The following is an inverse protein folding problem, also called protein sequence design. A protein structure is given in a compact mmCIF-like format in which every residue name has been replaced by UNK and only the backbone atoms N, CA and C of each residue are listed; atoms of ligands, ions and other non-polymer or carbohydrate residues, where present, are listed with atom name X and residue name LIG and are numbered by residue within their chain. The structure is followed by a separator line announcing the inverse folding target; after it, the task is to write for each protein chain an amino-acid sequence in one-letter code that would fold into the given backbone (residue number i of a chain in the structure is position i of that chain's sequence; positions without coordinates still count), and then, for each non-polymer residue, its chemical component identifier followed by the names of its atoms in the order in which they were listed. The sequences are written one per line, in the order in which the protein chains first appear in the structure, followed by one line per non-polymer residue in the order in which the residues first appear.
data_IF_827066551426
#
_entry.id   IF_827066551426
#
_cell.length_a   1.000
_cell.length_b   1.000
_cell.length_c   1.000
_cell.angle_alpha   90.00
_cell.angle_beta   90.00
_cell.angle_gamma   90.00
#
_symmetry.space_group_name_H-M   'P 1'
#
loop_
_entity.id
_entity.type
_entity.pdbx_description
1 polymer ?
#
# COMPACT_ATOMS: atom_id res chain seq x y z
N UNK A 1 -25.57 -70.20 -59.13
CA UNK A 1 -25.89 -69.65 -59.95
C UNK A 1 -25.13 -68.61 -60.59
N UNK A 2 -24.38 -68.58 -62.13
CA UNK A 2 -23.77 -67.72 -63.09
C UNK A 2 -22.78 -66.18 -62.19
N UNK A 3 -21.57 -66.86 -62.41
CA UNK A 3 -20.67 -66.19 -63.74
C UNK A 3 -19.97 -64.74 -63.76
N UNK A 4 -19.05 -64.67 -64.01
CA UNK A 4 -18.07 -65.12 -64.99
C UNK A 4 -16.47 -64.13 -64.85
N UNK A 5 -15.62 -65.26 -64.88
CA UNK A 5 -14.05 -64.60 -65.75
C UNK A 5 -13.45 -63.32 -65.44
N UNK A 6 -12.53 -62.76 -65.42
CA UNK A 6 -11.22 -63.63 -66.45
C UNK A 6 -9.97 -63.57 -65.51
N UNK A 7 -8.95 -64.58 -66.41
CA UNK A 7 -7.62 -64.26 -65.99
C UNK A 7 -6.37 -63.92 -66.51
N UNK A 8 -5.47 -63.32 -66.10
CA UNK A 8 -4.43 -63.16 -67.21
C UNK A 8 -2.91 -63.26 -66.41
N UNK A 9 -2.29 -64.68 -66.67
CA UNK A 9 -1.60 -64.81 -66.21
C UNK A 9 -0.13 -64.47 -67.25
N UNK A 10 0.13 -64.04 -66.62
CA UNK A 10 2.13 -63.25 -67.84
C UNK A 10 3.13 -63.60 -66.68
N UNK A 11 3.75 -65.31 -67.05
CA UNK A 11 4.94 -65.76 -66.32
C UNK A 11 6.38 -64.83 -67.33
N UNK A 12 7.39 -64.65 -66.46
CA UNK A 12 7.97 -64.36 -67.04
C UNK A 12 9.72 -64.55 -66.02
N UNK A 13 10.51 -65.47 -66.75
CA UNK A 13 11.58 -66.04 -66.05
C UNK A 13 12.60 -65.30 -65.91
N UNK A 14 13.06 -65.30 -64.63
CA UNK A 14 14.85 -65.27 -64.34
C UNK A 14 15.61 -64.36 -65.07
N UNK A 15 16.27 -62.91 -64.41
CA UNK A 15 17.68 -62.88 -64.34
C UNK A 15 18.16 -62.16 -62.95
N UNK A 16 18.79 -63.01 -61.95
CA UNK A 16 19.40 -62.19 -60.96
C UNK A 16 20.26 -61.69 -60.95
N UNK A 17 20.60 -60.53 -60.56
CA UNK A 17 21.87 -59.55 -60.32
C UNK A 17 22.02 -59.09 -58.94
N UNK A 18 23.04 -59.03 -57.93
CA UNK A 18 22.93 -58.56 -57.04
C UNK A 18 23.37 -57.18 -56.60
N UNK A 19 21.85 -56.84 -56.06
CA UNK A 19 21.82 -55.40 -55.32
C UNK A 19 22.43 -55.31 -54.11
N UNK A 20 23.63 -54.45 -54.06
CA UNK A 20 24.28 -54.30 -53.22
C UNK A 20 23.74 -53.40 -51.78
N UNK A 21 23.55 -53.98 -50.81
CA UNK A 21 23.15 -53.49 -49.54
C UNK A 21 23.53 -52.02 -49.58
N UNK A 22 23.24 -51.11 -49.69
CA UNK A 22 23.24 -49.43 -49.62
C UNK A 22 22.55 -49.69 -48.12
N UNK A 23 23.54 -49.63 -46.86
CA UNK A 23 23.02 -48.38 -45.80
C UNK A 23 23.05 -47.46 -46.01
N UNK A 24 22.11 -46.40 -47.23
CA UNK A 24 22.22 -45.18 -47.36
C UNK A 24 22.29 -44.66 -45.32
N UNK A 25 23.22 -44.25 -44.78
CA UNK A 25 23.18 -43.53 -43.63
C UNK A 25 22.71 -42.45 -44.55
N UNK A 26 21.70 -42.08 -44.15
CA UNK A 26 21.14 -40.17 -44.03
C UNK A 26 21.43 -40.05 -43.43
N UNK A 27 22.83 -39.15 -43.11
CA UNK A 27 23.37 -38.30 -41.77
C UNK A 27 22.05 -37.59 -41.80
N UNK A 28 21.13 -37.48 -40.98
CA UNK A 28 20.05 -36.82 -40.41
C UNK A 28 20.51 -35.30 -39.51
N UNK A 29 21.35 -34.15 -40.72
CA UNK A 29 21.91 -33.01 -40.78
C UNK A 29 20.62 -32.71 -40.36
N UNK A 30 19.59 -32.28 -39.21
CA UNK A 30 18.37 -32.01 -38.84
C UNK A 30 19.21 -31.23 -37.59
N UNK A 31 19.55 -30.17 -37.78
CA UNK A 31 19.54 -29.43 -37.03
C UNK A 31 18.77 -29.15 -35.22
N UNK A 32 18.77 -29.18 -34.65
CA UNK A 32 18.03 -29.63 -33.11
C UNK A 32 17.47 -27.92 -33.17
N UNK A 33 16.36 -28.06 -33.03
CA UNK A 33 15.50 -27.42 -32.67
C UNK A 33 15.21 -27.25 -30.96
N UNK A 34 15.16 -25.78 -30.58
CA UNK A 34 14.80 -25.71 -28.98
C UNK A 34 13.52 -24.69 -28.88
N UNK A 35 12.84 -25.33 -27.78
CA UNK A 35 11.90 -24.07 -27.53
C UNK A 35 12.15 -23.08 -26.27
N UNK A 36 12.21 -21.51 -26.13
CA UNK A 36 12.08 -20.98 -25.35
C UNK A 36 11.32 -20.67 -25.30
N UNK A 37 10.73 -20.74 -23.45
CA UNK A 37 9.47 -19.97 -23.15
C UNK A 37 9.82 -18.80 -22.24
N UNK A 38 9.27 -17.51 -22.61
CA UNK A 38 9.06 -16.29 -21.46
C UNK A 38 7.48 -16.86 -20.80
N UNK A 39 7.88 -16.07 -19.97
CA UNK A 39 7.28 -16.32 -18.54
C UNK A 39 6.61 -15.42 -17.85
N UNK A 40 5.56 -14.38 -17.51
CA UNK A 40 5.11 -13.42 -16.84
C UNK A 40 6.00 -13.64 -15.35
N UNK A 41 5.51 -12.93 -14.30
CA UNK A 41 5.48 -13.23 -12.54
C UNK A 41 4.54 -14.08 -12.52
N UNK A 42 3.30 -14.71 -13.14
CA UNK A 42 2.01 -15.17 -12.50
C UNK A 42 2.13 -16.67 -13.52
N UNK A 43 3.37 -17.09 -14.19
CA UNK A 43 3.76 -18.43 -14.49
C UNK A 43 3.10 -18.28 -16.00
N UNK A 44 2.39 -17.41 -16.81
CA UNK A 44 1.90 -17.92 -18.12
C UNK A 44 2.76 -17.31 -19.01
N UNK A 45 2.68 -17.75 -20.28
CA UNK A 45 3.21 -17.95 -21.22
C UNK A 45 3.42 -16.38 -22.11
N UNK A 46 4.44 -15.46 -22.41
CA UNK A 46 4.18 -14.23 -22.74
C UNK A 46 4.76 -14.32 -24.45
N UNK A 47 5.73 -14.86 -24.55
CA UNK A 47 6.38 -15.52 -26.03
C UNK A 47 7.21 -16.96 -25.94
N UNK A 48 7.10 -17.21 -27.46
CA UNK A 48 8.02 -18.46 -27.50
C UNK A 48 8.24 -18.48 -28.64
N UNK A 49 9.79 -19.06 -28.91
CA UNK A 49 10.60 -18.71 -29.93
C UNK A 49 10.82 -20.29 -29.95
N UNK A 50 11.29 -20.94 -31.51
CA UNK A 50 11.79 -22.03 -31.91
C UNK A 50 12.95 -21.69 -32.33
N UNK A 51 14.29 -22.00 -31.97
CA UNK A 51 15.82 -21.31 -32.23
C UNK A 51 16.30 -23.00 -32.20
N UNK A 52 17.38 -22.94 -33.46
CA UNK A 52 18.07 -23.93 -33.86
C UNK A 52 19.10 -23.48 -32.82
N UNK A 53 19.87 -25.08 -32.04
CA UNK A 53 21.16 -24.92 -31.58
C UNK A 53 22.03 -24.15 -31.53
N UNK A 54 22.66 -22.99 -30.55
CA UNK A 54 23.17 -22.44 -30.65
C UNK A 54 23.16 -20.92 -31.52
N UNK A 55 21.42 -21.15 -32.05
CA UNK A 55 20.94 -19.41 -32.13
C UNK A 55 20.76 -18.66 -31.16
N UNK A 56 20.98 -17.80 -31.34
CA UNK A 56 20.56 -16.29 -30.10
C UNK A 56 19.32 -15.64 -29.95
N UNK A 57 18.84 -15.90 -28.67
CA UNK A 57 17.68 -15.22 -28.09
C UNK A 57 17.62 -13.86 -28.48
N UNK A 58 15.88 -14.03 -28.86
CA UNK A 58 15.65 -12.61 -28.97
C UNK A 58 14.67 -11.94 -28.20
N UNK A 59 15.08 -11.13 -27.13
CA UNK A 59 14.60 -10.40 -26.08
C UNK A 59 13.77 -9.80 -25.90
N UNK A 60 13.87 -8.96 -27.53
CA UNK A 60 13.24 -7.71 -27.93
C UNK A 60 11.52 -7.99 -28.14
N UNK A 61 11.18 -9.47 -28.09
CA UNK A 61 9.97 -10.07 -28.81
C UNK A 61 8.82 -10.14 -28.02
N UNK A 62 9.30 -10.38 -26.75
CA UNK A 62 8.26 -11.00 -25.12
C UNK A 62 7.66 -8.95 -25.48
N UNK A 63 6.51 -8.91 -24.87
CA UNK A 63 6.24 -7.32 -24.11
C UNK A 63 6.12 -7.07 -22.92
N UNK A 64 7.47 -6.55 -22.32
CA UNK A 64 7.63 -6.38 -21.11
C UNK A 64 6.85 -5.19 -20.77
N UNK A 65 6.11 -4.08 -21.39
CA UNK A 65 5.65 -3.41 -21.17
C UNK A 65 4.35 -3.33 -20.63
N UNK A 66 4.01 -4.79 -20.59
CA UNK A 66 2.63 -5.18 -19.89
C UNK A 66 3.05 -5.44 -19.24
N UNK A 67 4.14 -5.69 -18.26
CA UNK A 67 4.90 -6.36 -17.08
C UNK A 67 4.64 -4.91 -16.34
N UNK A 68 3.78 -4.20 -16.30
CA UNK A 68 4.16 -2.52 -15.16
C UNK A 68 2.39 -2.64 -15.04
N UNK A 69 2.39 -2.68 -13.93
CA UNK A 69 0.78 -2.27 -12.93
C UNK A 69 0.88 -1.63 -11.75
N UNK A 70 -0.26 -1.25 -10.94
CA UNK A 70 -0.45 -1.21 -9.84
C UNK A 70 -1.00 -2.29 -9.29
N UNK A 71 -0.55 -2.55 -7.70
CA UNK A 71 -1.08 -3.91 -7.16
C UNK A 71 -2.54 -3.51 -6.43
N UNK A 72 -2.31 -2.06 -5.45
CA UNK A 72 -2.76 -1.13 -5.17
C UNK A 72 -2.59 0.11 -5.40
N UNK A 73 -3.27 1.30 -4.38
CA UNK A 73 -2.75 2.24 -4.38
C UNK A 73 -1.27 3.23 -4.28
N UNK A 74 -0.37 2.28 -3.56
CA UNK A 74 0.71 2.04 -3.12
C UNK A 74 1.54 1.18 -3.22
N UNK A 75 1.07 0.39 -3.50
CA UNK A 75 1.63 -0.98 -4.70
C UNK A 75 1.77 -0.56 -6.05
N UNK A 76 3.51 -0.38 -6.39
CA UNK A 76 3.86 -0.86 -8.05
C UNK A 76 4.52 -1.73 -8.12
N UNK A 77 4.09 -2.91 -9.55
CA UNK A 77 4.94 -3.53 -9.61
C UNK A 77 5.43 -3.63 -11.07
N UNK A 78 7.12 -3.82 -11.29
CA UNK A 78 7.49 -3.43 -12.55
C UNK A 78 8.36 -4.41 -13.09
N UNK A 79 8.40 -5.13 -14.25
CA UNK A 79 9.75 -6.12 -14.75
C UNK A 79 10.38 -4.97 -14.32
N UNK A 80 11.57 -6.06 -14.08
CA UNK A 80 13.26 -5.92 -13.78
C UNK A 80 14.24 -6.31 -14.60
N UNK A 81 14.28 -7.90 -14.79
CA UNK A 81 14.99 -8.57 -15.47
C UNK A 81 14.80 -9.93 -15.98
N UNK A 82 15.50 -10.75 -16.63
CA UNK A 82 14.55 -12.35 -16.70
C UNK A 82 15.42 -12.96 -15.69
N UNK A 83 15.46 -13.81 -15.24
CA UNK A 83 15.78 -14.83 -14.38
C UNK A 83 17.36 -15.44 -14.83
N UNK A 84 17.07 -15.71 -16.27
CA UNK A 84 18.26 -15.85 -16.80
C UNK A 84 18.61 -15.44 -17.99
N UNK A 85 19.85 -15.38 -18.96
CA UNK A 85 19.86 -14.85 -19.86
C UNK A 85 21.08 -15.62 -20.91
N UNK A 86 20.44 -16.79 -21.40
CA UNK A 86 21.42 -17.22 -22.64
C UNK A 86 21.40 -16.61 -23.47
N UNK A 87 22.53 -16.38 -24.06
CA UNK A 87 22.91 -15.83 -25.18
C UNK A 87 22.63 -17.09 -26.30
N UNK A 88 22.74 -17.69 -26.08
CA UNK A 88 22.28 -19.05 -27.23
C UNK A 88 21.81 -20.32 -26.92
N UNK A 89 20.85 -21.16 -27.51
CA UNK A 89 20.31 -22.35 -26.67
C UNK A 89 20.55 -23.93 -27.10
N UNK A 90 20.76 -24.61 -25.83
CA UNK A 90 21.30 -26.14 -26.81
C UNK A 90 19.99 -27.29 -26.17
N UNK A 91 18.75 -26.43 -25.38
CA UNK A 91 18.48 -27.16 -24.52
C UNK A 91 17.20 -26.58 -24.49
N UNK A 92 15.78 -27.02 -24.80
CA UNK A 92 14.68 -26.12 -24.20
C UNK A 92 14.97 -25.60 -22.73
N UNK A 93 14.02 -24.41 -22.88
CA UNK A 93 14.77 -23.21 -22.24
C UNK A 93 13.48 -22.29 -21.16
N UNK A 94 13.03 -22.57 -20.44
CA UNK A 94 12.13 -21.12 -19.40
C UNK A 94 13.22 -20.23 -18.93
N UNK A 95 12.34 -18.97 -19.19
CA UNK A 95 12.92 -17.61 -19.02
C UNK A 95 11.43 -16.94 -18.28
N UNK A 96 11.99 -16.89 -16.70
CA UNK A 96 11.01 -15.88 -15.87
C UNK A 96 11.05 -14.34 -16.12
N UNK A 97 10.35 -13.90 -15.87
CA UNK A 97 10.56 -12.61 -15.67
C UNK A 97 10.52 -12.21 -14.44
N UNK A 98 11.49 -11.41 -13.54
CA UNK A 98 12.14 -10.94 -12.67
C UNK A 98 11.53 -9.45 -12.38
N UNK A 99 10.96 -9.22 -11.28
CA UNK A 99 10.22 -7.92 -11.01
C UNK A 99 10.95 -7.25 -9.92
N UNK A 100 10.66 -5.71 -10.08
CA UNK A 100 10.30 -4.93 -8.82
C UNK A 100 9.38 -4.23 -8.36
N UNK A 101 9.23 -4.27 -7.18
CA UNK A 101 8.31 -3.81 -6.45
C UNK A 101 8.28 -2.59 -5.52
N UNK A 102 7.66 -1.18 -5.76
CA UNK A 102 7.37 -0.21 -4.58
C UNK A 102 6.65 -0.29 -3.85
N UNK A 103 6.79 -0.12 -2.20
CA UNK A 103 5.70 0.13 -1.72
C UNK A 103 5.80 1.46 -0.63
N UNK A 104 4.65 1.90 -0.93
CA UNK A 104 4.50 3.21 0.31
C UNK A 104 4.31 2.63 1.41
N UNK A 105 4.44 2.70 2.81
CA UNK A 105 4.10 2.52 3.81
C UNK A 105 4.21 3.49 4.92
N UNK A 106 2.93 3.62 6.08
CA UNK A 106 2.78 4.16 7.27
C UNK A 106 3.32 3.20 7.82
N UNK A 107 4.67 3.29 8.56
CA UNK A 107 5.01 2.63 9.35
C UNK A 107 5.06 2.98 10.96
N UNK A 108 4.97 4.51 11.30
CA UNK A 108 4.62 4.40 12.60
C UNK A 108 4.17 5.93 12.41
N UNK A 109 2.71 6.10 13.08
CA UNK A 109 2.04 7.75 13.41
C UNK A 109 2.72 8.24 13.85
N UNK A 110 2.60 9.95 14.02
CA UNK A 110 3.28 11.03 15.18
C UNK A 110 3.27 10.21 16.67
N UNK A 111 3.82 10.83 17.12
CA UNK A 111 3.69 10.28 18.69
C UNK A 111 3.00 11.28 19.77
N UNK A 112 2.53 12.30 19.37
CA UNK A 112 1.91 13.27 19.74
C UNK A 112 0.53 13.19 19.32
N UNK A 113 -0.61 12.63 20.43
CA UNK A 113 -1.87 12.88 20.09
C UNK A 113 -3.05 13.47 20.87
N UNK A 114 -2.30 14.34 21.83
CA UNK A 114 -2.99 15.02 23.01
C UNK A 114 -2.42 16.11 23.33
N UNK A 115 -3.26 17.43 22.34
CA UNK A 115 -2.90 18.83 22.47
C UNK A 115 -3.38 19.79 22.97
N UNK A 116 -2.95 20.87 23.45
CA UNK A 116 -3.32 22.25 24.21
C UNK A 116 -3.75 23.28 23.27
N UNK A 117 -4.79 24.13 23.71
CA UNK A 117 -4.88 25.21 23.02
C UNK A 117 -3.71 26.04 22.53
N UNK A 118 -2.46 25.76 22.82
CA UNK A 118 -1.50 26.71 22.78
C UNK A 118 -0.66 25.87 20.98
N UNK A 119 -1.11 24.63 21.34
CA UNK A 119 -0.42 23.57 19.78
C UNK A 119 -1.55 25.04 18.94
N UNK A 120 -0.57 25.20 17.85
CA UNK A 120 -0.70 25.90 16.62
C UNK A 120 -0.97 24.68 15.09
N UNK A 121 0.27 23.84 15.57
CA UNK A 121 0.53 23.16 14.34
C UNK A 121 0.54 21.42 14.90
N UNK A 122 -0.14 20.67 13.95
CA UNK A 122 -0.27 18.87 14.26
C UNK A 122 1.03 18.78 14.22
N UNK A 123 1.34 17.76 15.06
CA UNK A 123 3.16 17.70 14.85
C UNK A 123 3.09 16.20 14.67
N UNK A 124 4.28 16.32 13.79
CA UNK A 124 4.53 15.43 12.83
C UNK A 124 5.87 14.22 13.36
N UNK A 125 6.09 14.19 14.93
CA UNK A 125 7.48 13.94 15.60
C UNK A 125 6.83 12.58 15.51
N UNK A 126 8.05 11.66 15.15
CA UNK A 126 7.40 10.12 15.20
C UNK A 126 7.30 8.84 14.55
N UNK A 127 6.74 9.86 13.55
CA UNK A 127 6.14 9.37 12.24
C UNK A 127 7.23 8.92 11.10
N UNK A 128 6.69 7.92 10.90
CA UNK A 128 7.43 7.43 9.70
C UNK A 128 6.75 6.76 8.49
N UNK A 129 6.85 7.17 7.41
CA UNK A 129 6.45 7.04 6.04
C UNK A 129 7.33 6.53 4.71
N UNK A 130 7.71 5.40 4.69
CA UNK A 130 8.15 4.80 4.11
C UNK A 130 8.24 4.02 2.79
N UNK A 131 9.24 4.11 1.18
CA UNK A 131 9.28 3.83 0.29
C UNK A 131 10.36 2.36 0.17
N UNK A 132 9.77 1.29 0.71
CA UNK A 132 10.30 0.06 0.33
C UNK A 132 10.61 -0.57 -0.92
N UNK A 133 11.28 -0.61 -1.73
CA UNK A 133 11.61 -0.97 -3.28
C UNK A 133 12.79 -2.48 -2.64
N UNK A 134 11.85 -2.87 -3.51
CA UNK A 134 11.81 -4.99 -3.50
C UNK A 134 12.56 -5.31 -4.98
N UNK A 135 13.31 -6.09 -5.38
CA UNK A 135 13.84 -6.25 -6.12
C UNK A 135 14.44 -7.94 -6.43
N UNK A 136 13.65 -8.72 -7.18
CA UNK A 136 14.06 -9.86 -7.33
C UNK A 136 15.47 -9.74 -8.05
N UNK A 137 16.50 -10.80 -7.26
CA UNK A 137 17.77 -11.78 -7.96
C UNK A 137 17.79 -12.68 -8.61
N UNK A 138 18.60 -13.14 -9.18
CA UNK A 138 18.72 -13.91 -9.73
C UNK A 138 18.81 -15.49 -9.24
N UNK A 139 18.87 -15.30 -7.91
CA UNK A 139 20.02 -15.99 -6.83
C UNK A 139 18.70 -16.55 -5.60
N UNK A 140 18.88 -17.74 -4.79
CA UNK A 140 17.44 -17.86 -4.41
C UNK A 140 18.37 -18.47 -2.71
N UNK A 141 17.48 -18.25 -2.01
CA UNK A 141 18.28 -18.60 -0.47
C UNK A 141 18.08 -19.96 -0.19
N UNK A 142 18.55 -20.48 0.71
CA UNK A 142 18.48 -21.98 1.54
C UNK A 142 17.07 -22.60 1.85
N UNK A 143 16.44 -21.93 1.78
CA UNK A 143 14.69 -22.52 1.29
C UNK A 143 14.17 -22.24 0.03
N UNK A 144 14.76 -22.44 -1.00
CA UNK A 144 14.48 -22.36 -2.48
C UNK A 144 13.76 -20.78 -2.63
N UNK A 145 13.29 -19.71 -1.64
CA UNK A 145 12.54 -18.57 -2.29
C UNK A 145 13.60 -17.84 -2.84
N UNK A 146 13.45 -16.55 -3.90
CA UNK A 146 14.50 -15.82 -4.37
C UNK A 146 14.59 -15.00 -3.85
N UNK A 147 16.00 -14.40 -3.55
CA UNK A 147 16.10 -13.52 -3.29
C UNK A 147 16.15 -12.48 -3.58
N UNK A 148 15.68 -11.47 -2.44
CA UNK A 148 15.39 -10.24 -2.75
C UNK A 148 16.42 -9.21 -2.21
N UNK A 149 16.97 -8.07 -3.56
CA UNK A 149 17.39 -6.70 -3.27
C UNK A 149 16.70 -5.73 -2.46
N UNK A 150 16.71 -5.11 -1.61
CA UNK A 150 15.78 -4.01 -0.36
C UNK A 150 16.19 -2.96 -0.40
N UNK A 151 15.54 -2.01 -0.93
CA UNK A 151 16.28 -0.56 -0.42
C UNK A 151 15.04 0.08 -0.20
N UNK A 152 15.15 0.85 1.25
CA UNK A 152 14.01 1.45 1.83
C UNK A 152 14.88 3.37 2.04
N UNK A 153 13.77 4.39 1.77
CA UNK A 153 13.91 5.55 1.84
C UNK A 153 12.63 6.45 2.65
N UNK A 154 12.76 6.89 3.51
CA UNK A 154 12.42 7.94 4.44
C UNK A 154 12.16 8.69 3.23
N UNK A 155 10.30 8.55 3.68
CA UNK A 155 9.98 9.95 2.66
C UNK A 155 9.06 10.74 3.52
N UNK A 156 8.89 10.66 5.18
CA UNK A 156 8.01 11.46 6.31
C UNK A 156 8.36 13.13 6.11
N UNK A 157 9.66 13.29 5.59
CA UNK A 157 9.22 15.00 5.43
C UNK A 157 8.54 15.27 4.04
N UNK A 158 8.36 14.86 3.80
CA UNK A 158 7.74 15.32 2.13
C UNK A 158 5.78 14.91 2.44
N UNK A 159 5.67 14.27 3.23
CA UNK A 159 4.25 13.89 3.29
C UNK A 159 3.42 15.21 4.13
N UNK A 160 2.53 15.24 3.72
CA UNK A 160 1.20 16.21 4.24
C UNK A 160 0.47 16.05 5.35
N UNK A 161 0.12 16.38 6.41
CA UNK A 161 -0.67 15.99 7.29
C UNK A 161 -1.92 16.83 7.39
N UNK A 162 -3.21 16.41 7.58
CA UNK A 162 -5.03 17.58 6.88
C UNK A 162 -6.04 16.94 7.76
N UNK A 163 -6.12 17.87 9.05
CA UNK A 163 -5.70 19.58 8.69
C UNK A 163 -4.21 19.18 9.41
N UNK A 164 -3.59 20.49 8.93
CA UNK A 164 -1.73 20.27 9.53
C UNK A 164 -2.08 21.15 10.85
N UNK A 165 -3.28 22.14 10.66
CA UNK A 165 -3.69 23.27 11.92
C UNK A 165 -4.31 22.93 12.61
N UNK A 166 -3.86 22.40 14.16
CA UNK A 166 -4.71 21.69 15.39
C UNK A 166 -5.78 22.54 15.71
N UNK A 167 -5.46 24.02 15.44
CA UNK A 167 -7.00 25.16 15.67
C UNK A 167 -8.15 24.65 14.85
N UNK A 168 -7.81 24.38 13.21
CA UNK A 168 -8.49 24.18 12.63
C UNK A 168 -9.69 22.64 12.57
N UNK A 169 -8.66 21.45 13.37
CA UNK A 169 -8.81 20.63 13.74
C UNK A 169 -9.59 20.28 14.26
N UNK A 170 -9.31 20.99 15.64
CA UNK A 170 -10.50 20.88 16.92
C UNK A 170 -11.55 22.11 16.81
N UNK A 171 -11.66 22.66 15.42
CA UNK A 171 -12.73 23.43 14.97
C UNK A 171 -14.37 23.55 15.88
N UNK A 172 -13.98 22.54 15.75
CA UNK A 172 -15.83 21.34 15.81
C UNK A 172 -16.02 20.30 16.85
N UNK A 173 -15.10 20.29 17.28
CA UNK A 173 -15.31 18.46 17.91
C UNK A 173 -13.66 19.17 19.00
N UNK A 174 -13.62 17.96 20.19
CA UNK A 174 -11.98 18.21 21.10
C UNK A 174 -11.37 16.48 20.63
N UNK A 175 -11.73 16.07 19.57
CA UNK A 175 -11.56 14.93 18.85
C UNK A 175 -10.87 15.28 17.09
N UNK A 176 -9.88 15.08 16.71
CA UNK A 176 -9.90 15.35 15.10
C UNK A 176 -9.43 14.05 14.49
N UNK A 177 -9.75 13.69 13.34
CA UNK A 177 -8.65 12.25 12.51
C UNK A 177 -8.13 13.25 11.71
N UNK A 178 -6.92 12.75 11.36
CA UNK A 178 -5.71 13.07 10.91
C UNK A 178 -5.10 12.15 9.72
N UNK A 179 -5.61 13.07 8.55
CA UNK A 179 -4.97 12.26 7.54
C UNK A 179 -3.28 12.52 6.76
N UNK A 180 -2.39 11.64 6.33
CA UNK A 180 -0.96 11.38 5.86
C UNK A 180 -1.20 11.23 4.00
N UNK A 181 -1.30 11.87 4.00
CA UNK A 181 -0.46 11.79 2.39
C UNK A 181 0.89 12.33 1.85
N UNK A 182 1.25 11.36 1.57
CA UNK A 182 2.37 11.42 0.11
C UNK A 182 2.64 12.09 -0.20
N UNK A 183 3.61 12.87 -0.69
CA UNK A 183 4.02 13.63 -1.50
C UNK A 183 3.07 13.44 -2.87
N UNK A 184 2.35 14.66 -3.57
CA UNK A 184 1.85 14.41 -4.55
C UNK A 184 0.39 13.16 -4.99
N UNK A 185 0.51 12.60 -3.76
CA UNK A 185 -1.13 12.06 -3.68
C UNK A 185 -2.20 12.76 -3.14
N UNK A 186 -3.25 12.29 -3.93
CA UNK A 186 -4.44 12.66 -3.42
C UNK A 186 -5.09 11.56 -1.97
N UNK A 187 -4.41 10.28 -2.12
CA UNK A 187 -5.03 9.23 -1.79
C UNK A 187 -4.19 9.32 0.04
N UNK A 188 -4.47 9.24 0.93
CA UNK A 188 -4.09 9.10 2.60
C UNK A 188 -3.34 7.37 2.54
N UNK A 189 -1.99 7.44 2.93
CA UNK A 189 -1.84 6.35 3.50
C UNK A 189 -1.95 5.93 4.50
N UNK A 190 -2.76 6.39 5.40
CA UNK A 190 -3.32 6.22 6.76
C UNK A 190 -3.85 7.18 7.46
N UNK A 191 -4.46 7.31 8.46
CA UNK A 191 -4.69 8.45 9.57
C UNK A 191 -4.80 7.61 11.10
N UNK A 192 -4.64 8.88 11.62
CA UNK A 192 -4.26 8.62 13.12
C UNK A 192 -5.69 9.38 14.37
N UNK A 193 -6.12 10.02 15.11
CA UNK A 193 -6.82 10.07 15.87
C UNK A 193 -6.11 11.44 16.95
N UNK A 194 -6.17 12.76 16.51
CA UNK A 194 -5.61 13.44 17.75
C UNK A 194 -7.17 13.92 19.16
N UNK A 195 -6.49 14.60 20.41
CA UNK A 195 -7.39 14.70 20.94
C UNK A 195 -7.02 16.33 21.72
N UNK A 196 -7.95 16.95 22.31
CA UNK A 196 -7.44 18.03 22.65
C UNK A 196 -7.84 18.15 24.53
N UNK A 197 -6.59 18.19 25.16
CA UNK A 197 -6.84 18.56 26.61
C UNK A 197 -7.48 19.54 27.22
N UNK A 198 -8.75 19.26 27.12
CA UNK A 198 -9.38 20.15 28.10
C UNK A 198 -10.06 19.76 29.45
N UNK A 199 -9.33 20.60 30.56
CA UNK A 199 -9.57 20.51 31.45
C UNK A 199 -11.27 21.30 31.78
N UNK A 200 -12.47 20.44 31.22
CA UNK A 200 -13.54 21.21 31.38
C UNK A 200 -14.16 22.00 32.84
N UNK A 201 -15.12 22.66 32.53
CA UNK A 201 -15.05 23.38 34.23
C UNK A 201 -14.01 24.14 34.61
N UNK A 202 -12.61 24.55 34.01
CA UNK A 202 -11.36 25.23 34.46
C UNK A 202 -11.53 26.32 33.63
N UNK A 203 -12.11 27.43 33.80
CA UNK A 203 -12.59 28.36 33.14
C UNK A 203 -11.88 29.75 33.10
N UNK A 204 -10.95 30.07 34.52
CA UNK A 204 -9.96 30.68 34.32
C UNK A 204 -8.40 30.01 34.05
N UNK A 205 -8.05 29.39 34.17
CA UNK A 205 -7.37 28.08 33.28
C UNK A 205 -6.16 28.30 34.54
N UNK A 206 -6.74 28.01 35.72
CA UNK A 206 -5.80 27.60 36.47
C UNK A 206 -5.28 26.74 37.39
N UNK A 207 -5.90 25.43 36.70
CA UNK A 207 -5.59 24.07 36.53
C UNK A 207 -6.38 23.80 38.25
N UNK A 208 -7.39 23.88 39.00
CA UNK A 208 -8.58 24.10 39.80
C UNK A 208 -9.74 24.13 38.79
N UNK A 209 -10.64 23.23 39.39
CA UNK A 209 -11.89 23.62 39.31
C UNK A 209 -12.72 23.67 40.59
N UNK A 210 -13.22 24.96 40.66
CA UNK A 210 -13.93 25.79 42.06
C UNK A 210 -14.64 26.66 41.86
N UNK A 211 -15.43 27.42 42.68
CA UNK A 211 -16.66 28.03 42.81
C UNK A 211 -16.54 29.39 42.18
N UNK A 212 -14.94 29.69 41.78
CA UNK A 212 -14.70 30.79 40.81
C UNK A 212 -15.02 30.60 39.37
N UNK A 213 -14.59 29.38 38.96
CA UNK A 213 -15.31 28.67 37.55
C UNK A 213 -16.77 28.58 37.38
N UNK A 214 -17.65 28.23 38.67
CA UNK A 214 -18.95 28.54 38.43
C UNK A 214 -19.56 29.66 38.07
N UNK A 215 -18.84 30.80 38.83
CA UNK A 215 -19.19 32.17 38.91
C UNK A 215 -18.57 33.26 37.16
N UNK A 216 -18.11 32.07 36.56
CA UNK A 216 -17.51 32.96 35.58
C UNK A 216 -18.45 32.28 34.63
N UNK A 217 -19.19 31.06 34.65
CA UNK A 217 -19.79 30.29 33.78
C UNK A 217 -21.16 31.12 34.21
N UNK A 218 -21.50 30.89 35.38
CA UNK A 218 -22.93 31.84 35.36
C UNK A 218 -22.86 33.61 34.73
N UNK A 219 -21.84 34.06 34.84
CA UNK A 219 -22.29 35.54 34.24
C UNK A 219 -21.89 35.32 32.81
N UNK A 220 -21.49 34.44 32.20
CA UNK A 220 -21.54 34.28 30.39
C UNK A 220 -22.96 34.23 30.37
N UNK A 221 -23.81 32.92 30.81
CA UNK A 221 -24.97 32.88 30.95
C UNK A 221 -25.86 33.74 30.95
N UNK A 222 -26.17 34.80 32.18
CA UNK A 222 -26.52 36.08 32.54
C UNK A 222 -26.24 37.12 31.39
N UNK A 223 -25.26 37.35 30.56
CA UNK A 223 -24.15 38.15 29.67
C UNK A 223 -25.45 37.86 28.05
N UNK A 224 -25.37 36.21 27.76
CA UNK A 224 -25.69 35.39 27.16
C UNK A 224 -27.15 36.14 26.87
N UNK A 225 -28.02 35.83 27.79
CA UNK A 225 -29.59 35.47 27.98
C UNK A 225 -30.13 37.61 28.00
N UNK A 226 -29.24 38.55 27.74
CA UNK A 226 -29.90 39.76 27.78
C UNK A 226 -29.27 40.16 26.36
N UNK A 227 -28.32 39.31 25.73
CA UNK A 227 -27.63 39.47 23.97
C UNK A 227 -26.47 40.68 24.05
N UNK A 228 -25.90 40.21 25.63
CA UNK A 228 -24.15 40.91 25.60
C UNK A 228 -23.21 39.91 25.42
N UNK A 229 -22.18 40.06 24.63
CA UNK A 229 -21.36 39.44 23.89
C UNK A 229 -20.46 39.37 25.10
N UNK A 230 -20.09 38.74 25.99
CA UNK A 230 -18.68 39.04 27.51
C UNK A 230 -17.73 38.72 26.96
N UNK A 231 -16.99 38.38 25.65
CA UNK A 231 -15.84 38.23 24.97
C UNK A 231 -15.24 36.68 25.19
N UNK A 232 -16.44 35.21 25.62
CA UNK A 232 -16.17 34.27 25.68
C UNK A 232 -15.27 33.36 24.29
N UNK A 233 -14.59 32.84 24.30
CA UNK A 233 -13.82 32.40 23.21
C UNK A 233 -14.99 30.67 22.81
N UNK A 234 -15.03 30.26 21.95
CA UNK A 234 -15.31 29.16 21.34
C UNK A 234 -14.69 27.53 22.32
N UNK A 235 -13.60 28.00 22.66
CA UNK A 235 -13.20 27.34 23.39
C UNK A 235 -13.55 27.31 25.35
N UNK A 236 -13.76 28.94 25.38
CA UNK A 236 -14.57 29.00 26.93
C UNK A 236 -15.51 28.37 27.10
N UNK A 237 -16.51 28.64 25.96
CA UNK A 237 -17.69 27.90 25.53
C UNK A 237 -17.90 26.31 25.83
N UNK A 238 -17.16 25.64 25.05
CA UNK A 238 -16.63 24.44 25.41
C UNK A 238 -16.52 23.85 26.85
N UNK A 239 -15.30 24.43 27.17
CA UNK A 239 -15.16 24.49 28.76
C UNK A 239 -16.13 24.31 29.79
N UNK A 240 -16.99 25.68 29.31
CA UNK A 240 -18.35 25.75 30.56
C UNK A 240 -19.57 25.39 30.34
N UNK A 241 -19.25 24.03 28.99
CA UNK A 241 -19.88 23.55 28.72
C UNK A 241 -20.29 22.14 29.42
N UNK A 242 -19.91 21.88 30.69
CA UNK A 242 -19.63 21.02 31.71
C UNK A 242 -19.75 19.71 31.70
N UNK A 243 -21.21 19.89 31.41
CA UNK A 243 -22.34 18.57 31.20
C UNK A 243 -22.39 18.17 30.15
N UNK A 244 -22.08 18.45 29.15
CA UNK A 244 -21.85 18.48 27.50
C UNK A 244 -23.19 18.28 27.10
N UNK A 245 -23.92 19.11 27.27
CA UNK A 245 -25.17 19.19 26.90
C UNK A 245 -25.24 19.77 25.25
N UNK A 246 -24.29 20.47 25.44
CA UNK A 246 -24.29 21.48 24.17
C UNK A 246 -24.82 23.26 24.53
N UNK A 247 -25.36 23.36 25.67
CA UNK A 247 -25.41 24.66 26.37
C UNK A 247 -25.40 24.82 27.42
N UNK A 248 -24.36 25.81 26.79
CA UNK A 248 -23.83 26.69 28.01
C UNK A 248 -25.12 27.48 29.13
N UNK A 249 -25.61 26.86 29.87
CA UNK A 249 -26.52 27.68 30.95
C UNK A 249 -26.28 27.25 32.55
N UNK A 250 -26.88 27.68 33.77
CA UNK A 250 -27.54 27.58 34.59
C UNK A 250 -26.50 26.17 35.57
N UNK A 251 -27.45 25.34 34.78
CA UNK A 251 -26.53 23.89 35.14
C UNK A 251 -25.70 23.06 35.31
N UNK A 252 -24.61 23.85 34.30
CA UNK A 252 -23.10 23.85 34.00
C UNK A 252 -21.98 24.29 35.36
N UNK A 253 -22.67 25.53 35.52
CA UNK A 253 -22.20 26.53 37.13
C UNK A 253 -22.90 25.71 38.38
N UNK A 254 -24.04 24.91 38.08
CA UNK A 254 -24.10 24.14 39.23
C UNK A 254 -23.56 23.06 39.86
N UNK A 255 -23.29 21.82 38.55
CA UNK A 255 -22.07 20.87 38.43
C UNK A 255 -20.75 21.25 38.52
N UNK A 256 -20.33 22.10 38.36
CA UNK A 256 -19.32 23.03 38.73
C UNK A 256 -18.90 22.80 39.91
N UNK A 257 -19.92 23.57 40.63
CA UNK A 257 -19.87 23.54 42.02
C UNK A 257 -20.16 22.21 42.90
N UNK A 258 -21.38 21.17 42.55
CA UNK A 258 -21.14 20.27 43.30
C UNK A 258 -19.96 19.19 42.78
N UNK A 259 -19.58 19.39 41.81
CA UNK A 259 -18.19 18.38 41.77
C UNK A 259 -17.08 18.93 42.74
N UNK A 260 -16.94 20.30 42.41
CA UNK A 260 -15.74 21.26 43.61
C UNK A 260 -16.25 20.66 45.32
N UNK A 261 -17.50 20.48 45.33
CA UNK A 261 -17.97 20.18 46.89
C UNK A 261 -17.34 18.97 47.20
N UNK A 262 -17.77 18.01 46.23
CA UNK A 262 -17.86 16.84 46.47
C UNK A 262 -16.22 16.76 46.33
N UNK A 263 -15.28 16.59 46.08
CA UNK A 263 -14.17 16.69 45.67
C UNK A 263 -13.31 17.48 47.09
N UNK A 264 -13.94 18.50 47.26
CA UNK A 264 -13.14 19.33 48.08
C UNK A 264 -13.62 18.42 49.21
N UNK A 265 -14.74 17.80 49.59
CA UNK A 265 -15.31 16.88 51.09
C UNK A 265 -14.39 15.19 50.99
N UNK A 266 -13.59 15.38 49.82
CA UNK A 266 -13.11 13.92 49.46
C UNK A 266 -14.01 12.84 49.01
N UNK A 267 -14.91 12.62 48.76
CA UNK A 267 -16.05 11.88 47.93
C UNK A 267 -15.55 11.73 46.38
N UNK A 268 -14.50 11.47 45.89
CA UNK A 268 -14.38 11.63 44.83
C UNK A 268 -12.62 12.14 44.38
#
# INVERSE_FOLDING_TARGET
MKLKFVSLMISLTMISLPVFSMNVFAEDNSEAIYTVKFFDFDGNIMDTQQLKSGESVDYSKPDTSSLKYNIDTFTQRMFYDWDIRPETVTQDTEIHALYTEAVISLDSIPSKNLYSFDDSTVDSSGMKVTITISTQTQNFDSNGNRIMDVQQTDISSTCTLVPNNAKEAFKNSDTAEIKIYPISSSVAVGSYDISLDILRGDMNDDGAIDSSDASAVMRHYASYSIGIDDGFTEFQIRKADFNNDGIVNASDSSEILRYYAEKSSGKI
#
